data_IF_369590464665
#
_entry.id   IF_369590464665
#
_cell.length_a   1.000
_cell.length_b   1.000
_cell.length_c   1.000
_cell.angle_alpha   90.00
_cell.angle_beta   90.00
_cell.angle_gamma   90.00
#
_symmetry.space_group_name_H-M   'P 1'
#
loop_
_entity.id
_entity.type
_entity.pdbx_description
1 polymer ?
#
# COMPACT_ATOMS: atom_id res chain seq x y z
N UNK A 1 2.55 -11.84 -6.50
CA UNK A 1 2.77 -10.80 -7.06
C UNK A 1 3.68 -9.67 -5.74
N UNK A 2 4.67 -9.31 -5.40
CA UNK A 2 5.13 -8.77 -4.52
C UNK A 2 5.90 -7.51 -4.94
N UNK A 3 4.58 -6.55 -6.05
CA UNK A 3 5.76 -5.20 -6.48
C UNK A 3 4.51 -4.08 -5.43
N UNK A 4 5.68 -3.23 -5.41
CA UNK A 4 5.01 -1.71 -4.19
C UNK A 4 4.13 -1.54 -5.75
N UNK A 5 2.73 -0.78 -5.19
CA UNK A 5 1.99 -1.09 -6.08
C UNK A 5 1.00 0.41 -5.80
N UNK A 6 0.33 1.12 -6.53
CA UNK A 6 -0.38 2.85 -6.56
C UNK A 6 -1.34 2.07 -5.69
N UNK A 7 -2.34 3.34 -5.04
CA UNK A 7 -3.92 3.13 -4.29
C UNK A 7 -4.83 2.95 -6.04
N UNK A 8 -4.18 3.58 -7.26
CA UNK A 8 -5.13 3.57 -8.48
C UNK A 8 -5.06 1.72 -8.47
N UNK A 9 -4.10 1.37 -8.86
CA UNK A 9 -3.66 0.21 -9.49
C UNK A 9 -4.80 -1.28 -8.28
N UNK A 10 -4.36 -0.63 -7.01
CA UNK A 10 -5.27 -1.55 -6.11
C UNK A 10 -7.08 -1.14 -6.31
N UNK A 11 -7.20 0.39 -6.38
CA UNK A 11 -8.56 0.54 -6.75
C UNK A 11 -9.26 0.28 -8.36
N UNK A 12 -8.49 -0.18 -8.84
CA UNK A 12 -8.53 -0.89 -10.47
C UNK A 12 -8.65 -2.25 -10.65
N UNK A 13 -8.34 -3.12 -9.35
CA UNK A 13 -7.88 -4.81 -9.28
C UNK A 13 -9.44 -5.05 -8.64
N UNK A 14 -9.37 -4.16 -7.60
CA UNK A 14 -10.81 -4.69 -6.62
C UNK A 14 -12.13 -3.76 -6.84
N UNK A 15 -12.34 -3.22 -8.18
CA UNK A 15 -13.38 -2.14 -8.76
C UNK A 15 -13.79 -1.98 -7.83
N UNK A 16 -13.60 -0.67 -6.76
CA UNK A 16 -13.84 0.05 -5.98
C UNK A 16 -13.13 1.39 -6.17
N UNK A 17 -13.18 2.56 -5.27
CA UNK A 17 -13.08 4.10 -5.42
C UNK A 17 -11.72 3.80 -4.93
N UNK A 18 -11.11 4.94 -5.57
CA UNK A 18 -10.01 5.02 -5.11
C UNK A 18 -9.76 5.46 -3.37
N UNK A 19 -11.06 6.50 -3.39
CA UNK A 19 -11.16 6.43 -1.64
C UNK A 19 -11.33 5.36 -0.69
N UNK A 20 -11.84 4.22 -1.16
CA UNK A 20 -12.01 3.42 -0.36
C UNK A 20 -10.95 2.60 -0.85
N UNK A 21 -10.25 2.19 -1.72
CA UNK A 21 -9.29 1.60 -1.98
C UNK A 21 -7.83 2.15 -0.86
N UNK A 22 -7.83 3.35 -0.64
CA UNK A 22 -6.89 4.71 0.28
C UNK A 22 -7.36 4.30 1.68
N UNK A 23 -8.25 4.42 1.91
CA UNK A 23 -9.39 4.20 3.26
C UNK A 23 -8.43 3.29 4.13
N UNK A 24 -8.88 1.39 3.77
CA UNK A 24 -8.22 0.30 3.25
C UNK A 24 -6.80 0.36 3.65
N UNK A 25 -6.03 0.66 2.95
CA UNK A 25 -4.41 0.57 2.77
C UNK A 25 -4.04 1.66 3.99
N UNK A 26 -4.68 2.77 4.09
CA UNK A 26 -4.24 3.38 5.81
C UNK A 26 -4.03 2.50 6.92
N UNK A 27 -5.60 1.74 6.76
CA UNK A 27 -6.44 0.81 8.30
C UNK A 27 -5.15 -0.85 8.41
N UNK A 28 -4.68 -1.29 7.00
CA UNK A 28 -3.81 -2.02 7.05
C UNK A 28 -2.26 -1.46 7.49
N UNK A 29 -2.01 -0.11 6.59
CA UNK A 29 -0.53 0.73 7.43
C UNK A 29 -0.85 0.46 8.73
N UNK A 30 -1.52 0.94 9.63
CA UNK A 30 -2.00 1.25 11.34
C UNK A 30 -1.85 -0.13 11.53
N UNK A 31 -2.31 -1.41 11.14
CA UNK A 31 -1.83 -2.52 11.51
C UNK A 31 -0.63 -3.12 11.34
N UNK A 32 0.23 -2.60 10.70
CA UNK A 32 1.68 -2.77 10.19
C UNK A 32 1.98 -3.91 8.98
N UNK A 33 0.74 -4.69 8.18
CA UNK A 33 0.73 -5.55 7.38
C UNK A 33 1.59 -4.62 6.59
N UNK A 34 1.22 -3.86 5.96
CA UNK A 34 1.70 -2.64 4.76
C UNK A 34 2.39 -1.67 5.19
N UNK A 35 3.33 -1.22 4.62
CA UNK A 35 3.97 0.31 4.93
C UNK A 35 3.88 0.73 3.34
N UNK A 36 3.63 2.27 3.54
CA UNK A 36 3.55 3.14 2.36
C UNK A 36 4.77 4.39 2.10
N UNK A 37 5.28 4.20 0.84
CA UNK A 37 6.27 5.24 0.85
C UNK A 37 6.15 6.59 1.51
N UNK A 38 7.61 7.25 2.22
CA UNK A 38 7.21 8.38 2.54
C UNK A 38 6.74 9.35 1.87
N UNK A 39 6.31 10.08 2.30
CA UNK A 39 5.45 11.91 1.55
C UNK A 39 6.81 12.51 1.17
N UNK A 40 7.27 12.54 0.45
CA UNK A 40 8.38 13.56 -0.38
C UNK A 40 7.45 14.29 -1.77
N UNK A 41 8.19 15.25 -1.75
CA UNK A 41 7.86 16.12 -2.94
C UNK A 41 8.29 15.59 -4.18
N UNK A 42 7.59 15.04 -4.94
CA UNK A 42 7.69 14.50 -6.59
C UNK A 42 8.19 12.88 -6.39
N UNK A 43 8.04 11.94 -5.38
CA UNK A 43 7.89 10.98 -5.27
C UNK A 43 6.26 9.97 -5.28
N UNK A 44 6.54 8.85 -6.17
CA UNK A 44 5.15 8.27 -5.24
C UNK A 44 4.88 7.25 -4.55
N UNK A 45 3.62 7.42 -3.99
CA UNK A 45 3.02 7.16 -3.02
C UNK A 45 3.42 5.79 -3.21
N UNK A 46 3.60 4.35 -3.05
CA UNK A 46 3.33 3.35 -2.87
C UNK A 46 3.17 2.65 -1.98
N UNK A 47 2.75 1.17 -1.93
CA UNK A 47 2.27 0.24 -0.78
C UNK A 47 3.10 -1.13 -0.97
N UNK A 48 3.61 -0.94 -0.22
CA UNK A 48 4.04 -2.55 -0.11
C UNK A 48 4.04 -3.43 1.20
N UNK A 49 4.30 -4.72 0.98
CA UNK A 49 3.68 -5.77 2.03
C UNK A 49 5.15 -5.77 3.07
N UNK A 50 5.33 -5.61 4.54
CA UNK A 50 5.77 -5.57 5.27
C UNK A 50 6.11 -7.24 5.17
N UNK A 51 7.09 -7.86 4.37
CA UNK A 51 7.37 -9.18 4.65
C UNK A 51 7.92 -9.15 6.26
N UNK A 52 7.56 -10.23 7.55
CA UNK A 52 8.31 -10.52 8.05
C UNK A 52 9.64 -11.60 7.62
N UNK A 53 10.87 -10.53 7.24
CA UNK A 53 12.04 -11.76 7.23
C UNK A 53 12.36 -12.67 8.13
N UNK A 54 11.92 -13.49 7.50
CA UNK A 54 12.25 -14.85 8.62
C UNK A 54 13.67 -14.62 9.57
N UNK A 55 13.84 -14.22 10.62
CA UNK A 55 15.29 -14.36 11.21
C UNK A 55 15.64 -15.13 11.67
N UNK A 56 16.42 -16.27 10.47
CA UNK A 56 17.48 -17.08 10.62
C UNK A 56 18.01 -16.56 11.36
#
# INVERSE_FOLDING_TARGET
>A
MNTPCRTADVSSHFDMSAYQARHYLMCLEKEGKIRRTPLRRGARTLWEVVRETEKH
#
